data_IF_588675844586
#
_entry.id   IF_588675844586
#
_cell.length_a   1.000
_cell.length_b   1.000
_cell.length_c   1.000
_cell.angle_alpha   90.00
_cell.angle_beta   90.00
_cell.angle_gamma   90.00
#
_symmetry.space_group_name_H-M   'P 1'
#
loop_
_entity.id
_entity.type
_entity.pdbx_description
1 polymer ?
#
# COMPACT_ATOMS: atom_id res chain seq x y z
N UNK A 1 17.31 45.83 -7.74
CA UNK A 1 17.66 44.83 -8.91
C UNK A 1 16.31 43.98 -8.63
N UNK A 2 15.74 44.07 -10.10
CA UNK A 2 14.31 42.83 -10.02
C UNK A 2 14.79 41.71 -9.89
N UNK A 3 13.50 41.02 -9.44
CA UNK A 3 13.60 39.32 -9.14
C UNK A 3 13.74 38.75 -10.55
N UNK A 4 13.74 37.75 -10.47
CA UNK A 4 14.48 36.90 -11.57
C UNK A 4 13.10 35.94 -11.73
N UNK A 5 12.05 36.13 -11.07
CA UNK A 5 10.91 34.84 -11.10
C UNK A 5 9.80 36.11 -10.38
N UNK A 6 8.91 35.71 -11.11
CA UNK A 6 7.10 35.79 -10.72
C UNK A 6 6.53 34.66 -10.22
N UNK A 7 6.21 34.61 -8.72
CA UNK A 7 5.41 33.01 -8.58
C UNK A 7 4.35 33.60 -7.82
N UNK A 8 2.91 32.99 -8.48
CA UNK A 8 2.12 33.17 -8.12
C UNK A 8 0.64 31.97 -8.24
N UNK A 9 -0.37 31.34 -7.65
CA UNK A 9 -1.08 30.81 -7.97
C UNK A 9 -1.85 30.93 -9.09
N UNK A 10 -1.87 29.27 -9.63
CA UNK A 10 -2.79 29.28 -11.53
C UNK A 10 -4.04 29.65 -10.89
N UNK A 11 -4.92 29.97 -11.70
CA UNK A 11 -6.24 30.59 -11.29
C UNK A 11 -7.14 29.08 -12.19
N UNK A 12 -6.56 28.69 -13.23
CA UNK A 12 -7.29 28.26 -13.85
C UNK A 12 -6.93 26.39 -13.28
N UNK A 13 -6.18 26.40 -12.60
CA UNK A 13 -6.16 25.12 -11.95
C UNK A 13 -5.60 25.25 -10.55
N UNK A 14 -6.74 24.14 -9.58
CA UNK A 14 -6.49 23.98 -8.19
C UNK A 14 -5.07 23.74 -7.94
N UNK A 15 -4.25 23.73 -6.67
CA UNK A 15 -3.01 23.54 -6.55
C UNK A 15 -1.82 23.42 -7.23
N UNK A 16 -1.72 24.52 -8.05
CA UNK A 16 -0.93 24.65 -8.89
C UNK A 16 0.07 26.37 -8.58
N UNK A 17 1.18 26.20 -8.97
CA UNK A 17 1.94 27.54 -8.99
C UNK A 17 2.21 27.40 -10.59
N UNK A 18 2.45 29.05 -10.59
CA UNK A 18 2.56 29.70 -12.43
C UNK A 18 3.96 30.35 -11.50
N UNK A 19 5.08 29.89 -12.27
CA UNK A 19 6.38 30.59 -12.57
C UNK A 19 6.58 31.16 -13.58
N UNK A 20 6.47 32.52 -14.09
CA UNK A 20 6.80 33.60 -15.03
C UNK A 20 8.33 34.07 -14.44
N UNK A 21 9.13 34.12 -15.55
CA UNK A 21 10.62 34.69 -15.57
C UNK A 21 10.27 36.53 -16.13
N UNK A 22 10.95 36.85 -15.29
CA UNK A 22 10.75 38.66 -15.64
C UNK A 22 11.46 39.07 -17.04
N UNK A 23 11.21 39.49 -17.76
CA UNK A 23 11.97 40.04 -19.14
C UNK A 23 13.28 40.26 -19.06
N UNK A 24 13.95 41.22 -18.08
CA UNK A 24 15.23 41.23 -17.87
C UNK A 24 15.97 40.53 -16.67
N UNK A 25 15.63 39.21 -16.55
CA UNK A 25 16.21 37.70 -15.71
C UNK A 25 17.57 37.71 -16.17
N UNK A 26 18.80 37.85 -15.02
CA UNK A 26 19.98 37.37 -14.93
C UNK A 26 19.96 35.70 -15.22
N UNK A 27 21.18 35.06 -15.49
CA UNK A 27 21.17 33.84 -15.22
C UNK A 27 20.69 33.56 -14.12
N UNK A 28 20.05 32.06 -14.64
CA UNK A 28 19.58 31.63 -13.04
C UNK A 28 20.43 30.50 -12.77
N UNK A 29 20.49 30.69 -11.60
CA UNK A 29 21.34 29.85 -10.66
C UNK A 29 21.17 28.54 -10.30
N UNK A 30 21.72 27.58 -10.35
CA UNK A 30 21.72 26.33 -10.32
C UNK A 30 20.35 25.58 -8.92
N UNK A 31 20.85 26.00 -8.33
CA UNK A 31 20.45 26.26 -6.67
C UNK A 31 18.55 26.56 -6.78
N UNK A 32 18.54 28.05 -7.91
CA UNK A 32 17.14 28.47 -8.16
C UNK A 32 16.36 27.05 -8.98
N UNK A 33 16.91 26.82 -10.24
CA UNK A 33 16.71 26.05 -11.23
C UNK A 33 16.31 24.75 -10.18
N UNK A 34 17.19 24.28 -9.21
CA UNK A 34 16.45 23.23 -7.87
C UNK A 34 15.28 23.16 -7.56
N UNK A 35 15.29 24.37 -6.98
CA UNK A 35 14.12 24.68 -6.23
C UNK A 35 12.95 25.10 -7.08
N UNK A 36 12.59 25.44 -8.23
CA UNK A 36 11.88 25.63 -9.22
C UNK A 36 11.33 24.19 -9.49
N UNK A 37 11.80 22.90 -9.74
CA UNK A 37 11.85 21.86 -10.14
C UNK A 37 11.03 20.99 -9.15
N UNK A 38 11.42 21.28 -8.15
CA UNK A 38 11.36 20.67 -6.67
C UNK A 38 9.88 21.09 -6.25
N UNK A 39 9.50 22.30 -6.63
CA UNK A 39 8.35 23.14 -6.32
C UNK A 39 7.14 22.36 -7.22
N UNK A 40 7.54 22.66 -8.58
CA UNK A 40 6.61 21.85 -9.57
C UNK A 40 6.60 20.55 -9.11
N UNK A 41 7.36 19.77 -9.02
CA UNK A 41 7.06 18.84 -8.82
C UNK A 41 6.44 18.22 -7.39
N UNK A 42 6.47 18.90 -6.21
CA UNK A 42 5.59 18.78 -5.15
C UNK A 42 4.47 18.99 -5.55
N UNK A 43 3.69 20.11 -5.89
CA UNK A 43 2.98 20.93 -6.55
C UNK A 43 1.79 19.76 -7.28
N UNK A 44 2.65 18.67 -8.18
CA UNK A 44 1.99 17.94 -9.14
C UNK A 44 1.56 16.49 -7.73
N UNK A 45 2.49 16.86 -7.00
CA UNK A 45 2.25 15.58 -6.08
C UNK A 45 0.66 15.94 -5.24
N UNK A 46 0.87 17.16 -4.42
CA UNK A 46 -0.43 17.17 -3.94
C UNK A 46 -1.80 17.72 -4.56
N UNK A 47 -1.34 18.02 -5.80
CA UNK A 47 -2.77 17.29 -6.96
C UNK A 47 -3.61 16.08 -6.99
N UNK A 48 -1.92 15.19 -6.87
CA UNK A 48 -2.76 13.48 -7.04
C UNK A 48 -3.07 13.01 -5.61
N UNK A 49 -2.67 13.66 -4.75
CA UNK A 49 -3.27 13.14 -3.33
C UNK A 49 -4.93 13.10 -3.68
N UNK A 50 -5.84 12.16 -3.68
CA UNK A 50 -7.16 12.45 -4.41
C UNK A 50 -8.27 11.68 -3.15
N UNK A 51 -7.35 11.38 -1.87
CA UNK A 51 -8.29 10.86 -0.91
C UNK A 51 -7.78 12.12 0.46
N UNK A 52 -7.39 12.67 -0.07
CA UNK A 52 -7.00 13.77 1.24
C UNK A 52 -7.98 15.48 0.74
N UNK A 53 -8.51 15.47 2.05
CA UNK A 53 -9.29 16.52 2.01
C UNK A 53 -9.10 17.70 1.28
N UNK A 54 -9.46 18.69 0.83
CA UNK A 54 -9.26 19.43 0.12
C UNK A 54 -8.31 20.98 1.22
N UNK A 55 -8.94 21.07 2.00
CA UNK A 55 -8.19 22.22 3.59
C UNK A 55 -6.83 21.61 3.10
N UNK A 56 -6.49 20.56 3.75
CA UNK A 56 -5.48 20.13 3.93
C UNK A 56 -4.59 20.41 2.69
N UNK A 57 -4.70 19.80 1.80
CA UNK A 57 -4.17 20.17 0.21
C UNK A 57 -3.62 21.20 0.37
N UNK A 58 -4.85 21.79 0.92
CA UNK A 58 -4.87 23.58 0.34
C UNK A 58 -3.91 24.36 1.65
N UNK A 59 -3.45 23.90 2.61
CA UNK A 59 -2.51 23.92 3.49
C UNK A 59 -1.39 23.21 3.13
N UNK A 60 -0.77 22.52 2.65
CA UNK A 60 0.44 22.28 1.83
C UNK A 60 0.54 23.12 1.00
N UNK A 61 -0.58 23.09 0.10
CA UNK A 61 -0.09 24.57 -0.89
C UNK A 61 0.13 25.63 -0.97
N UNK A 62 -0.64 26.08 0.33
CA UNK A 62 0.05 27.31 0.55
C UNK A 62 1.17 28.00 1.11
N UNK A 63 1.68 26.72 1.84
CA UNK A 63 3.22 25.92 2.37
C UNK A 63 3.90 26.33 1.10
N UNK A 64 4.17 25.77 0.52
CA UNK A 64 4.60 25.49 -0.68
C UNK A 64 4.64 26.66 -1.78
N UNK A 65 3.37 27.12 -1.77
CA UNK A 65 3.60 28.73 -2.48
C UNK A 65 4.25 29.80 -1.72
N UNK A 66 4.46 29.60 -0.40
CA UNK A 66 4.85 30.64 0.68
C UNK A 66 6.37 30.39 0.29
N UNK A 67 7.37 29.13 0.09
CA UNK A 67 7.87 28.99 0.35
C UNK A 67 8.96 29.03 -1.44
N UNK A 68 8.20 29.05 -2.27
CA UNK A 68 8.69 29.16 -3.43
C UNK A 68 8.84 30.43 -3.36
N UNK A 69 7.96 31.61 -3.12
CA UNK A 69 8.19 33.14 -3.41
C UNK A 69 9.16 33.50 -2.58
N UNK A 70 9.26 33.26 -1.45
CA UNK A 70 10.66 33.12 -0.37
C UNK A 70 11.65 32.81 -1.25
N UNK A 71 11.69 31.53 -2.02
CA UNK A 71 13.08 31.28 -2.32
C UNK A 71 13.47 31.99 -4.01
N UNK A 72 12.44 32.41 -4.41
CA UNK A 72 12.87 32.48 -5.85
C UNK A 72 12.56 34.29 -6.33
N UNK A 73 11.96 34.84 -5.67
CA UNK A 73 10.97 36.25 -5.56
C UNK A 73 11.60 37.05 -4.72
N UNK A 74 12.10 38.60 -5.16
CA UNK A 74 13.16 39.81 -4.41
C UNK A 74 14.36 39.80 -4.65
N UNK A 75 14.88 40.42 -4.20
CA UNK A 75 16.12 40.92 -4.70
C UNK A 75 17.34 39.90 -4.09
N UNK A 76 16.91 39.92 -2.88
CA UNK A 76 17.80 38.57 -2.17
C UNK A 76 16.93 37.10 -2.29
N UNK A 77 16.73 36.57 -2.97
CA UNK A 77 16.01 35.18 -2.50
C UNK A 77 16.69 34.03 -1.46
N UNK A 78 15.99 33.71 -0.39
CA UNK A 78 16.55 32.56 0.11
C UNK A 78 16.43 30.83 -0.30
N UNK A 79 16.66 31.09 -1.89
CA UNK A 79 16.98 29.89 -1.90
C UNK A 79 17.42 28.35 -1.29
N UNK A 80 18.20 28.73 -0.58
CA UNK A 80 19.24 27.60 0.16
C UNK A 80 17.97 27.31 1.37
N UNK A 81 17.65 28.39 1.96
CA UNK A 81 16.65 27.96 3.04
C UNK A 81 15.09 27.51 2.18
N UNK A 82 14.43 27.96 1.53
CA UNK A 82 13.40 27.37 0.96
C UNK A 82 13.41 25.95 0.89
N UNK A 83 15.15 25.57 0.02
CA UNK A 83 14.94 24.30 -0.24
C UNK A 83 14.74 23.35 1.27
N UNK A 84 15.95 23.83 2.01
CA UNK A 84 16.30 22.76 3.41
C UNK A 84 14.22 22.51 3.82
N UNK A 85 13.54 23.69 3.70
CA UNK A 85 12.19 24.01 4.10
C UNK A 85 11.12 23.37 3.24
N UNK A 86 11.68 22.75 1.98
CA UNK A 86 10.70 21.95 0.97
C UNK A 86 10.91 20.14 1.30
N UNK A 87 12.04 20.16 1.81
CA UNK A 87 12.44 18.55 2.25
C UNK A 87 11.64 18.40 3.34
N UNK A 88 11.45 19.06 4.09
CA UNK A 88 10.74 19.55 5.62
C UNK A 88 9.12 19.20 5.29
N UNK A 89 8.58 19.78 4.52
CA UNK A 89 7.53 20.11 4.32
C UNK A 89 6.68 18.57 3.12
N UNK A 90 8.14 17.79 2.49
CA UNK A 90 8.03 16.53 1.82
C UNK A 90 7.93 15.88 2.63
N UNK A 91 8.92 15.87 3.59
CA UNK A 91 8.94 14.50 5.08
C UNK A 91 7.68 14.55 5.81
N UNK A 92 6.95 16.10 6.25
CA UNK A 92 5.44 16.03 7.06
C UNK A 92 4.10 15.30 5.78
N UNK A 93 4.58 15.63 4.71
CA UNK A 93 3.61 15.17 3.52
C UNK A 93 3.35 13.32 3.93
N UNK A 94 4.86 12.95 3.66
CA UNK A 94 5.02 11.77 3.79
C UNK A 94 4.75 10.95 4.75
N UNK A 95 5.02 11.67 6.10
CA UNK A 95 4.72 10.96 7.35
C UNK A 95 3.39 10.92 7.57
N UNK A 96 2.52 12.43 7.04
CA UNK A 96 0.92 12.42 7.57
C UNK A 96 -0.30 11.37 6.75
N UNK A 97 0.05 11.37 5.12
CA UNK A 97 -0.54 11.46 4.31
C UNK A 97 -0.43 9.75 3.98
N UNK A 98 1.01 8.96 4.28
CA UNK A 98 1.10 7.96 4.26
C UNK A 98 0.82 6.85 5.09
N UNK A 99 0.85 7.34 6.21
CA UNK A 99 0.21 7.02 7.57
C UNK A 99 -1.74 7.05 7.78
N UNK A 100 -2.21 8.06 7.26
CA UNK A 100 -3.48 7.99 6.30
C UNK A 100 -3.82 7.13 5.32
N UNK A 101 -3.32 6.54 4.02
CA UNK A 101 -3.03 5.89 3.20
C UNK A 101 -3.28 4.68 3.57
N UNK A 102 -2.13 4.52 4.68
CA UNK A 102 -1.98 2.87 5.06
C UNK A 102 -3.34 2.86 6.21
N UNK A 103 -3.52 3.52 6.65
CA UNK A 103 -5.05 3.29 7.56
C UNK A 103 -6.00 3.04 7.30
N UNK A 104 -6.69 3.94 6.01
CA UNK A 104 -7.65 3.53 5.14
C UNK A 104 -7.80 2.23 4.28
N UNK A 105 -6.36 1.75 3.49
CA UNK A 105 -6.67 0.82 3.19
C UNK A 105 -6.29 -0.66 4.06
N UNK A 106 -6.02 -0.58 5.04
CA UNK A 106 -6.19 -1.45 6.40
C UNK A 106 -7.11 -1.71 6.63
N UNK A 107 -8.08 -0.21 6.93
CA UNK A 107 -9.25 -0.73 7.59
C UNK A 107 -10.10 -1.55 6.53
N UNK A 108 -10.26 -0.85 5.02
CA UNK A 108 -10.65 -1.69 3.80
C UNK A 108 -10.64 -2.99 3.64
N UNK A 109 -9.25 -3.18 3.77
CA UNK A 109 -8.91 -4.49 3.84
C UNK A 109 -9.35 -5.48 4.68
N UNK A 110 -9.75 -5.03 5.85
CA UNK A 110 -10.78 -5.78 7.30
C UNK A 110 -11.72 -5.72 7.03
N UNK A 111 -12.50 -5.07 6.59
CA UNK A 111 -13.53 -5.20 5.90
C UNK A 111 -14.04 -6.23 5.11
N UNK A 112 -13.08 -6.07 3.89
CA UNK A 112 -13.00 -7.04 2.91
C UNK A 112 -12.92 -8.25 3.29
N UNK A 113 -11.86 -8.61 4.49
CA UNK A 113 -11.63 -9.80 5.07
C UNK A 113 -13.02 -10.21 5.78
N UNK A 114 -13.41 -9.34 6.86
CA UNK A 114 -14.59 -9.75 7.73
C UNK A 114 -15.54 -10.26 7.11
N UNK A 115 -15.91 -9.58 5.43
CA UNK A 115 -17.50 -9.99 4.63
C UNK A 115 -17.16 -11.40 4.38
N UNK A 116 -15.68 -11.59 3.95
CA UNK A 116 -15.52 -13.08 2.99
C UNK A 116 -15.41 -14.15 4.37
N UNK A 117 -15.21 -13.66 4.90
CA UNK A 117 -14.76 -14.82 6.83
C UNK A 117 -16.34 -15.19 6.65
N UNK A 118 -17.15 -14.05 6.67
CA UNK A 118 -18.60 -14.29 7.01
C UNK A 118 -19.07 -15.61 5.94
N UNK A 119 -18.98 -15.36 4.74
CA UNK A 119 -19.63 -15.85 3.95
C UNK A 119 -18.78 -16.94 3.83
N UNK A 120 -18.23 -17.45 4.06
CA UNK A 120 -16.91 -19.38 4.41
C UNK A 120 -17.40 -19.26 5.01
N UNK A 121 -18.08 -18.84 6.31
CA UNK A 121 -18.07 -19.85 7.55
C UNK A 121 -19.52 -19.98 7.32
N UNK A 122 -20.29 -19.45 6.80
CA UNK A 122 -22.14 -20.03 6.16
C UNK A 122 -21.69 -21.21 5.56
N UNK A 123 -20.91 -21.01 4.62
CA UNK A 123 -20.49 -22.22 3.83
C UNK A 123 -20.24 -23.27 4.30
N UNK A 124 -18.98 -23.01 5.38
CA UNK A 124 -18.67 -23.81 5.98
C UNK A 124 -19.85 -24.88 6.76
N UNK A 125 -20.39 -24.07 7.42
CA UNK A 125 -21.86 -25.25 7.80
C UNK A 125 -22.69 -25.29 7.28
N UNK A 126 -22.79 -25.32 6.08
CA UNK A 126 -23.74 -25.84 5.16
C UNK A 126 -22.67 -27.23 4.46
N UNK A 127 -21.31 -26.73 4.23
CA UNK A 127 -21.03 -28.18 3.52
C UNK A 127 -20.96 -29.32 5.14
N UNK A 128 -21.02 -29.02 6.62
CA UNK A 128 -20.90 -29.89 7.40
C UNK A 128 -22.47 -30.64 7.05
N UNK A 129 -23.57 -29.78 7.43
CA UNK A 129 -24.76 -30.17 6.81
C UNK A 129 -24.97 -31.21 5.49
N UNK A 130 -24.38 -31.18 4.91
CA UNK A 130 -24.50 -31.77 3.27
C UNK A 130 -22.98 -33.27 3.42
N UNK A 131 -23.80 -34.02 3.70
CA UNK A 131 -22.50 -35.03 4.00
C UNK A 131 -21.82 -35.30 2.22
N UNK A 132 -22.11 -34.82 1.20
CA UNK A 132 -21.37 -34.88 -0.25
C UNK A 132 -20.33 -33.81 -0.28
N UNK A 133 -20.59 -32.82 0.56
CA UNK A 133 -20.04 -31.47 0.25
C UNK A 133 -19.03 -31.60 1.45
N UNK A 134 -19.41 -32.34 1.98
CA UNK A 134 -18.47 -32.05 3.69
C UNK A 134 -16.97 -31.88 3.64
N UNK A 135 -16.09 -32.28 2.51
CA UNK A 135 -14.25 -32.43 1.66
C UNK A 135 -14.42 -30.79 1.79
N UNK A 136 -14.91 -29.91 1.51
CA UNK A 136 -15.25 -28.76 0.90
C UNK A 136 -14.88 -27.78 2.21
N UNK A 137 -15.81 -28.34 3.64
CA UNK A 137 -15.43 -27.57 4.89
C UNK A 137 -14.15 -27.26 5.01
N UNK A 138 -13.15 -28.51 5.08
CA UNK A 138 -11.82 -27.99 5.36
C UNK A 138 -11.25 -26.57 4.50
N UNK A 139 -11.36 -26.48 2.95
CA UNK A 139 -11.07 -25.69 2.08
C UNK A 139 -11.38 -24.16 2.74
N UNK A 140 -13.16 -24.16 3.55
CA UNK A 140 -13.63 -22.75 3.81
C UNK A 140 -12.76 -22.49 5.12
N UNK A 141 -12.13 -23.45 5.83
CA UNK A 141 -11.72 -23.22 7.32
C UNK A 141 -10.42 -22.38 6.93
N UNK A 142 -9.45 -23.48 6.00
CA UNK A 142 -7.98 -22.77 5.87
C UNK A 142 -8.06 -21.31 4.59
N UNK A 143 -9.33 -21.06 4.16
CA UNK A 143 -9.28 -19.86 3.67
C UNK A 143 -9.83 -18.67 4.38
N UNK A 144 -10.77 -18.79 5.36
CA UNK A 144 -11.23 -18.21 6.49
C UNK A 144 -10.14 -17.79 7.34
N UNK A 145 -9.18 -18.28 7.62
CA UNK A 145 -7.51 -18.37 8.15
C UNK A 145 -6.97 -17.26 7.94
N UNK A 146 -7.13 -17.64 5.78
CA UNK A 146 -5.90 -16.67 5.72
C UNK A 146 -6.11 -15.33 5.27
N UNK A 147 -7.51 -14.93 5.38
CA UNK A 147 -8.23 -13.98 5.33
C UNK A 147 -8.06 -12.90 6.62
N UNK A 148 -7.73 -13.38 8.01
CA UNK A 148 -7.41 -12.70 8.95
C UNK A 148 -5.59 -12.72 9.08
N UNK A 149 -4.51 -13.84 8.10
CA UNK A 149 -3.67 -13.54 8.53
C UNK A 149 -2.70 -12.65 7.45
N UNK A 150 -3.71 -12.26 5.95
CA UNK A 150 -3.36 -11.21 5.21
C UNK A 150 -3.83 -9.96 6.23
N UNK A 151 -4.83 -9.82 6.93
CA UNK A 151 -4.95 -8.09 7.82
C UNK A 151 -3.89 -8.88 8.73
N UNK A 152 -2.99 -8.92 9.24
CA UNK A 152 -2.55 -8.95 10.24
C UNK A 152 -1.12 -8.76 9.69
N UNK A 153 -0.71 -9.74 8.24
CA UNK A 153 0.34 -9.56 7.90
C UNK A 153 0.26 -7.86 7.16
N UNK A 154 0.02 -7.43 6.57
CA UNK A 154 -0.32 -6.08 5.92
C UNK A 154 -0.22 -5.01 7.38
N UNK A 155 -1.11 -5.32 8.56
CA UNK A 155 -0.92 -4.09 9.61
C UNK A 155 0.46 -4.38 10.59
N UNK A 156 1.14 -5.18 10.39
CA UNK A 156 2.62 -5.26 10.93
C UNK A 156 3.80 -4.76 10.10
N UNK A 157 3.38 -4.68 8.85
CA UNK A 157 4.73 -4.35 7.60
C UNK A 157 4.95 -2.83 8.28
N UNK A 158 6.22 -1.87 8.80
CA UNK A 158 6.85 -1.00 8.44
C UNK A 158 6.81 -0.43 7.07
N UNK A 159 5.89 0.37 6.85
CA UNK A 159 6.02 1.31 5.28
C UNK A 159 6.79 2.16 5.48
N UNK A 160 8.08 2.37 4.58
CA UNK A 160 9.50 3.16 4.28
C UNK A 160 8.06 3.82 3.12
N UNK A 161 7.66 4.90 2.61
CA UNK A 161 6.88 5.09 2.25
C UNK A 161 7.62 5.98 1.44
N UNK A 162 8.45 6.28 0.28
CA UNK A 162 8.83 7.48 -0.41
C UNK A 162 7.77 8.58 -0.90
N UNK A 163 8.34 10.27 -0.94
CA UNK A 163 7.16 10.87 -1.79
C UNK A 163 7.14 10.61 -3.06
N UNK A 164 7.79 10.20 -4.14
CA UNK A 164 7.35 9.49 -5.03
C UNK A 164 6.13 8.56 -5.06
N UNK A 165 6.47 7.55 -4.28
CA UNK A 165 5.67 6.69 -3.96
C UNK A 165 4.10 6.61 -3.70
N UNK A 166 3.92 8.36 -3.00
CA UNK A 166 2.64 8.65 -2.11
C UNK A 166 1.63 8.44 -3.60
N UNK A 167 1.47 9.14 -4.61
CA UNK A 167 1.13 9.05 -5.56
C UNK A 167 0.64 7.84 -6.12
N UNK A 168 2.05 7.01 -6.28
CA UNK A 168 1.52 5.42 -6.64
C UNK A 168 0.80 4.35 -6.06
N UNK A 169 1.13 5.32 -4.63
CA UNK A 169 0.42 3.67 -3.94
C UNK A 169 -1.52 3.96 -4.00
N UNK A 170 -1.81 5.34 -4.31
CA UNK A 170 -3.23 5.24 -4.53
C UNK A 170 -3.74 4.90 -5.72
N UNK A 171 -2.55 4.20 -6.33
CA UNK A 171 -2.98 4.05 -8.34
C UNK A 171 -2.87 2.39 -8.13
N UNK A 172 -1.71 2.11 -7.54
CA UNK A 172 -0.78 0.91 -7.92
C UNK A 172 -1.18 0.10 -6.47
N UNK A 173 -2.35 0.33 -5.49
CA UNK A 173 -2.72 -0.69 -4.29
C UNK A 173 -3.96 -1.67 -5.16
N UNK A 174 -2.94 -2.83 -5.00
CA UNK A 174 -3.82 -3.99 -5.38
C UNK A 174 -4.79 -4.07 -5.20
N UNK A 175 -5.92 -4.28 -5.33
CA UNK A 175 -7.44 -4.57 -5.20
C UNK A 175 -7.37 -5.23 -4.04
N UNK A 176 -8.24 -4.63 -3.15
CA UNK A 176 -8.32 -5.66 -1.53
C UNK A 176 -8.67 -6.77 -2.02
N UNK A 177 -9.94 -7.11 -3.11
CA UNK A 177 -10.56 -8.31 -2.88
C UNK A 177 -9.78 -9.26 -3.95
N UNK A 178 -9.23 -8.72 -4.76
CA UNK A 178 -8.61 -9.76 -5.66
C UNK A 178 -7.24 -10.42 -4.98
N UNK A 179 -6.77 -9.20 -4.21
CA UNK A 179 -5.47 -10.04 -3.33
C UNK A 179 -6.12 -10.85 -1.88
N UNK A 180 -6.79 -10.46 -1.60
CA UNK A 180 -7.55 -11.74 -0.69
C UNK A 180 -8.13 -12.83 -1.22
N UNK A 181 -8.96 -12.88 -2.27
CA UNK A 181 -8.99 -13.93 -3.88
C UNK A 181 -7.81 -14.82 -4.02
N UNK A 182 -6.78 -14.15 -4.02
CA UNK A 182 -5.59 -15.03 -4.54
C UNK A 182 -5.00 -15.66 -3.61
N UNK A 183 -4.73 -14.93 -1.98
CA UNK A 183 -4.23 -15.57 -0.92
C UNK A 183 -5.38 -16.99 -0.64
N UNK A 184 -6.50 -16.80 -0.47
CA UNK A 184 -7.58 -17.78 -0.69
C UNK A 184 -6.80 -18.85 -1.39
N UNK A 185 -6.76 -18.64 -2.51
CA UNK A 185 -6.79 -20.25 -3.63
C UNK A 185 -5.40 -20.80 -3.21
N UNK A 186 -4.48 -19.32 -3.34
CA UNK A 186 -3.03 -20.03 -2.62
C UNK A 186 -3.03 -20.94 -1.50
N UNK A 187 -3.98 -20.21 -0.25
CA UNK A 187 -3.82 -21.79 0.74
C UNK A 187 -5.09 -23.04 0.51
N UNK A 188 -5.53 -22.15 -0.65
CA UNK A 188 -6.35 -23.95 -0.67
C UNK A 188 -5.62 -25.33 -1.63
N UNK A 189 -4.55 -24.51 -2.46
CA UNK A 189 -3.90 -25.26 -3.11
C UNK A 189 -3.08 -25.94 -2.27
N UNK A 190 -2.30 -25.05 -1.34
CA UNK A 190 -1.61 -25.38 -0.09
C UNK A 190 -1.92 -26.87 0.41
N UNK A 191 -3.50 -26.75 0.82
CA UNK A 191 -3.98 -27.87 1.71
C UNK A 191 -4.04 -28.83 0.60
N UNK A 192 -4.13 -28.65 -0.49
CA UNK A 192 -4.50 -30.20 -1.68
C UNK A 192 -2.78 -30.91 -1.69
N UNK A 193 -1.98 -29.66 -1.63
CA UNK A 193 -0.57 -30.57 -1.50
C UNK A 193 -0.26 -31.29 -0.34
N UNK A 194 -0.77 -31.43 0.83
CA UNK A 194 -0.87 -31.69 2.18
C UNK A 194 -1.45 -32.75 2.25
N UNK A 195 -2.78 -32.86 1.54
CA UNK A 195 -3.37 -33.80 1.46
C UNK A 195 -3.27 -35.12 0.65
N UNK A 196 -2.67 -34.52 -0.27
CA UNK A 196 -1.61 -35.45 -1.47
C UNK A 196 -0.68 -36.22 -1.10
N UNK A 197 -0.12 -35.35 0.05
CA UNK A 197 1.50 -36.05 0.36
C UNK A 197 2.28 -35.63 -0.43
N UNK A 198 2.11 -34.53 -1.12
CA UNK A 198 3.73 -34.00 -2.35
C UNK A 198 4.25 -32.96 -1.08
N UNK A 199 3.91 -32.48 -0.08
CA UNK A 199 4.35 -31.95 0.60
C UNK A 199 3.90 -32.20 2.15
N UNK A 200 5.61 -33.00 2.65
CA UNK A 200 5.06 -33.06 3.85
C UNK A 200 5.79 -31.82 4.83
N UNK A 201 4.92 -31.68 6.06
CA UNK A 201 5.59 -30.27 7.33
C UNK A 201 5.48 -31.24 8.16
N UNK A 202 6.38 -31.15 9.56
CA UNK A 202 6.37 -31.18 10.77
C UNK A 202 6.44 -30.25 11.57
N UNK A 203 5.23 -30.14 12.41
CA UNK A 203 5.47 -28.75 13.06
C UNK A 203 5.94 -29.25 14.69
N UNK A 204 6.89 -29.47 15.03
CA UNK A 204 6.83 -29.74 15.98
C UNK A 204 7.09 -31.42 16.14
N UNK A 205 7.44 -31.94 17.34
CA UNK A 205 6.92 -33.63 17.36
C UNK A 205 5.70 -34.02 17.28
N UNK A 206 4.57 -33.62 17.13
CA UNK A 206 3.16 -33.82 17.16
C UNK A 206 2.28 -33.75 16.03
N UNK A 207 2.39 -32.69 15.29
CA UNK A 207 1.70 -32.60 14.15
C UNK A 207 2.14 -32.95 12.31
N UNK A 208 1.48 -34.15 12.07
CA UNK A 208 1.91 -35.06 11.12
C UNK A 208 0.66 -34.30 10.23
N UNK A 209 1.24 -34.91 8.87
CA UNK A 209 0.00 -34.37 7.61
C UNK A 209 -0.82 -34.60 7.83
N UNK A 210 -1.55 -35.71 8.45
CA UNK A 210 -2.59 -36.26 8.24
C UNK A 210 -3.56 -35.53 9.46
N UNK A 211 -2.58 -35.39 11.00
CA UNK A 211 -3.27 -34.44 11.67
C UNK A 211 -4.29 -32.85 11.07
N UNK A 212 -3.44 -32.50 10.28
CA UNK A 212 -3.72 -31.38 9.54
C UNK A 212 -4.86 -31.36 8.66
N UNK A 213 -5.32 -32.71 8.11
CA UNK A 213 -6.11 -33.08 7.29
C UNK A 213 -7.48 -33.45 8.30
N UNK A 214 -7.41 -33.65 9.53
CA UNK A 214 -8.08 -33.82 10.30
C UNK A 214 -8.99 -32.84 11.55
N UNK A 215 -8.00 -32.07 11.26
CA UNK A 215 -8.30 -30.57 13.09
C UNK A 215 -8.61 -29.56 12.37
N UNK A 216 -9.82 -28.97 12.38
CA UNK A 216 -10.40 -27.84 12.08
C UNK A 216 -9.20 -26.48 12.34
N UNK A 217 -9.15 -26.80 14.09
CA UNK A 217 -8.04 -25.28 14.63
C UNK A 217 -6.27 -25.59 13.72
N UNK A 218 -6.65 -26.76 13.17
CA UNK A 218 -4.74 -26.65 12.76
C UNK A 218 -5.12 -26.10 11.45
N UNK A 219 -6.37 -26.60 10.64
CA UNK A 219 -6.60 -26.06 9.30
C UNK A 219 -6.44 -24.69 9.03
N UNK A 220 -7.25 -24.33 10.09
CA UNK A 220 -7.59 -22.31 10.33
C UNK A 220 -6.26 -21.88 10.39
N UNK A 221 -5.54 -22.61 11.51
CA UNK A 221 -4.13 -21.31 12.26
C UNK A 221 -2.70 -22.32 10.47
N UNK A 222 -2.90 -22.77 9.59
CA UNK A 222 -2.53 -23.23 8.22
C UNK A 222 -2.99 -22.25 7.73
N UNK A 223 -4.35 -21.38 7.45
CA UNK A 223 -4.82 -20.46 6.79
C UNK A 223 -4.35 -19.14 7.20
N UNK A 224 -4.14 -19.22 8.66
CA UNK A 224 -3.22 -17.86 9.00
C UNK A 224 -1.97 -17.82 8.76
N UNK A 225 -1.45 -18.81 8.47
CA UNK A 225 0.13 -18.76 8.57
C UNK A 225 0.44 -17.95 7.23
N UNK A 226 -0.78 -18.94 6.10
CA UNK A 226 -0.60 -18.86 5.02
C UNK A 226 -0.87 -17.35 4.20
N UNK A 227 -1.51 -16.58 4.95
CA UNK A 227 -1.73 -15.19 5.03
C UNK A 227 -1.02 -14.26 5.45
N UNK A 228 0.19 -14.49 7.07
CA UNK A 228 0.79 -13.85 7.41
C UNK A 228 2.01 -13.66 6.22
N UNK A 229 2.37 -14.83 5.59
CA UNK A 229 3.66 -15.07 4.43
C UNK A 229 3.04 -15.02 2.92
N UNK A 230 2.27 -14.31 2.79
CA UNK A 230 1.37 -13.45 1.30
C UNK A 230 2.45 -13.11 0.40
N UNK A 231 3.15 -12.78 0.37
CA UNK A 231 4.16 -11.95 -0.19
C UNK A 231 5.25 -13.01 -0.76
N UNK A 232 5.51 -14.39 -0.16
CA UNK A 232 6.37 -15.40 -0.69
C UNK A 232 5.54 -16.56 -1.00
N UNK A 233 4.08 -16.77 -0.26
CA UNK A 233 3.45 -17.69 -0.36
C UNK A 233 3.22 -18.20 -2.12
N UNK A 234 3.01 -17.82 -2.95
CA UNK A 234 2.50 -18.07 -4.25
C UNK A 234 4.04 -18.15 -5.52
N UNK A 235 4.97 -17.32 -4.36
CA UNK A 235 6.26 -17.60 -5.19
C UNK A 235 7.15 -19.47 -4.47
N UNK A 236 6.74 -19.63 -3.39
CA UNK A 236 6.81 -20.61 -3.06
C UNK A 236 6.33 -22.11 -3.37
N UNK A 237 4.68 -21.66 -3.31
CA UNK A 237 4.43 -23.23 -4.35
C UNK A 237 4.55 -22.93 -5.64
N UNK A 238 4.90 -22.12 -6.61
CA UNK A 238 5.18 -22.08 -8.31
C UNK A 238 6.78 -23.06 -7.82
N UNK A 239 7.75 -22.52 -6.97
CA UNK A 239 8.70 -23.02 -7.36
C UNK A 239 8.50 -24.98 -6.68
N UNK A 240 7.80 -25.10 -5.60
CA UNK A 240 7.80 -26.42 -5.05
C UNK A 240 6.91 -27.36 -5.99
N UNK A 241 6.22 -26.93 -7.18
CA UNK A 241 5.82 -27.18 -8.56
C UNK A 241 6.42 -27.45 -9.37
N UNK A 242 7.72 -26.72 -9.88
CA UNK A 242 8.64 -26.86 -10.91
C UNK A 242 9.49 -28.03 -10.57
N UNK A 243 9.87 -28.20 -8.96
CA UNK A 243 10.67 -29.28 -8.54
C UNK A 243 9.95 -30.55 -8.50
N UNK A 244 8.82 -30.86 -8.39
CA UNK A 244 7.82 -31.62 -8.66
C UNK A 244 7.93 -32.12 -9.83
N UNK A 245 7.92 -31.48 -11.13
CA UNK A 245 7.41 -31.86 -12.71
C UNK A 245 8.97 -32.03 -13.32
N UNK A 246 9.83 -31.58 -13.15
CA UNK A 246 11.44 -31.96 -13.17
C UNK A 246 11.96 -33.04 -12.15
#
# INVERSE_FOLDING_TARGET
MESNFIVYRNNNEKYDIRFDMTPNSKEISEIQQKLYVEAEYLSNIIKSLHKTKDEIKEKYFNKLLSLSQVGLVGEFPQTSLSLKSLEKLKEEIVLVEGQRIKNIYMRDLGITALIITIIFSIFYFLCIKYENIKFLSEYCAVIMGSQIGVWISFGARKFNIKIEELSLIEKDMMNKLIRLIYIGLCSAILLLFFKTKLITITFGKVITTEEIARNLEIQFALGIICGLIESKIGIKIYRKTTEVIV
#
